data_IF_304082698613
#
_entry.id   IF_304082698613
#
_cell.length_a   1.000
_cell.length_b   1.000
_cell.length_c   1.000
_cell.angle_alpha   90.00
_cell.angle_beta   90.00
_cell.angle_gamma   90.00
#
_symmetry.space_group_name_H-M   'P 1'
#
loop_
_entity.id
_entity.type
_entity.pdbx_description
1 polymer ?
#
# COMPACT_ATOMS: atom_id res chain seq x y z
N UNK A 1 -0.19 -10.35 -4.80
CA UNK A 1 -2.29 -10.18 -5.56
C UNK A 1 -2.79 -9.32 -4.08
N UNK A 2 -2.24 -9.63 -2.84
CA UNK A 2 -2.66 -8.90 -1.35
C UNK A 2 -2.19 -7.09 -1.95
N UNK A 3 -0.66 -7.11 -1.80
CA UNK A 3 -0.11 -5.79 -2.27
C UNK A 3 -0.60 -4.83 -3.25
N UNK A 4 -0.96 -5.52 -4.44
CA UNK A 4 -1.83 -4.91 -5.75
C UNK A 4 -3.14 -4.45 -4.98
N UNK A 5 -4.20 -5.23 -4.48
CA UNK A 5 -5.48 -5.06 -3.40
C UNK A 5 -5.16 -4.09 -2.93
N UNK A 6 -3.95 -4.01 -2.17
CA UNK A 6 -3.84 -3.30 -0.63
C UNK A 6 -3.27 -1.78 -1.28
N UNK A 7 -3.31 -1.46 -2.44
CA UNK A 7 -2.48 -0.48 -3.28
C UNK A 7 -3.82 0.14 -3.66
N UNK A 8 -4.46 -0.59 -4.89
CA UNK A 8 -5.03 -0.28 -5.13
C UNK A 8 -6.82 0.20 -4.10
N UNK A 9 -7.15 -0.07 -3.12
CA UNK A 9 -7.92 -0.07 -1.73
C UNK A 9 -7.37 1.54 -1.48
N UNK A 10 -6.05 1.90 -1.08
CA UNK A 10 -5.61 2.72 -0.07
C UNK A 10 -5.69 3.94 -1.52
N UNK A 11 -5.45 3.79 -2.53
CA UNK A 11 -6.02 5.17 -3.59
C UNK A 11 -7.54 5.22 -4.02
N UNK A 12 -8.16 4.08 -4.00
CA UNK A 12 -9.52 4.42 -4.08
C UNK A 12 -10.39 5.12 -2.54
N UNK A 13 -9.35 5.10 -1.69
CA UNK A 13 -9.85 5.36 -0.42
C UNK A 13 -9.24 6.72 -0.10
N UNK A 14 -8.27 7.32 -0.47
CA UNK A 14 -7.83 8.62 -0.75
C UNK A 14 -8.62 9.29 -1.45
N UNK A 15 -9.23 8.92 -2.57
CA UNK A 15 -9.75 9.63 -3.29
C UNK A 15 -11.35 9.99 -2.92
N UNK A 16 -11.77 8.85 -1.90
CA UNK A 16 -13.12 9.34 -1.33
C UNK A 16 -12.98 10.28 -0.42
N UNK A 17 -11.74 9.98 0.59
CA UNK A 17 -11.06 11.14 1.46
C UNK A 17 -11.50 12.61 1.00
N UNK A 18 -11.21 13.24 -0.09
CA UNK A 18 -10.95 14.32 -0.61
C UNK A 18 -9.57 14.66 -0.67
N UNK A 19 -8.40 13.98 -0.93
CA UNK A 19 -6.80 13.90 -0.26
C UNK A 19 -6.98 14.31 -2.42
N UNK A 20 -6.27 15.36 -3.19
CA UNK A 20 -5.47 15.88 -4.00
C UNK A 20 -4.18 15.15 -3.92
N UNK A 21 -3.34 15.12 -3.39
CA UNK A 21 -1.94 14.76 -3.66
C UNK A 21 -1.72 13.48 -2.64
N UNK A 22 -0.88 12.62 -3.86
CA UNK A 22 -1.07 11.02 -2.84
C UNK A 22 0.51 10.38 -3.45
N UNK A 23 1.13 10.12 -2.20
CA UNK A 23 2.23 9.45 -2.49
C UNK A 23 2.11 7.50 -1.78
N UNK A 24 2.35 6.96 -3.07
CA UNK A 24 1.73 5.76 -2.81
C UNK A 24 3.24 5.09 -2.47
N UNK A 25 3.69 4.49 -1.28
CA UNK A 25 4.63 3.92 -0.89
C UNK A 25 4.44 2.10 -1.22
N UNK A 26 5.35 1.34 -1.47
CA UNK A 26 5.02 -0.04 -1.21
C UNK A 26 6.24 -0.72 -1.55
N UNK A 27 6.38 -2.23 -0.45
CA UNK A 27 8.05 -2.59 -0.68
C UNK A 27 7.73 -3.48 -1.44
N UNK A 28 6.69 -3.59 -2.80
CA UNK A 28 6.83 -4.83 -3.87
C UNK A 28 7.55 -4.30 -5.10
N UNK A 29 8.84 -4.49 -5.08
CA UNK A 29 9.35 -4.27 -6.70
C UNK A 29 8.82 -4.21 -7.50
N UNK A 30 7.69 -5.74 -7.97
CA UNK A 30 7.22 -6.62 -9.07
C UNK A 30 5.79 -5.41 -9.32
N UNK A 31 5.40 -5.21 -8.36
CA UNK A 31 4.18 -4.12 -8.45
C UNK A 31 4.82 -2.72 -8.90
N UNK A 32 5.42 -2.12 -8.63
CA UNK A 32 6.35 -0.87 -9.04
C UNK A 32 6.68 -0.89 -10.35
N UNK A 33 7.69 -1.75 -10.68
CA UNK A 33 7.69 -2.60 -11.74
C UNK A 33 6.81 -2.29 -13.13
N UNK A 34 5.72 -3.20 -12.33
CA UNK A 34 4.71 -3.41 -13.59
C UNK A 34 3.57 -2.17 -13.72
N UNK A 35 3.64 -1.32 -12.71
CA UNK A 35 3.11 -0.31 -12.89
C UNK A 35 3.82 0.67 -14.18
N UNK A 36 5.39 0.78 -13.78
CA UNK A 36 5.77 1.78 -14.95
C UNK A 36 5.69 0.92 -16.54
N UNK A 37 5.78 -0.19 -16.82
CA UNK A 37 6.23 -0.63 -17.81
C UNK A 37 4.41 -0.29 -18.40
N UNK A 38 3.44 -0.46 -17.76
CA UNK A 38 1.87 -0.68 -18.76
C UNK A 38 1.71 -1.59 -19.83
N UNK A 39 2.30 -2.74 -19.57
CA UNK A 39 2.52 -3.32 -20.65
C UNK A 39 1.75 -4.79 -20.81
N UNK A 40 1.08 -5.35 -19.34
CA UNK A 40 1.09 -6.75 -19.57
C UNK A 40 -0.67 -5.90 -18.64
N UNK A 41 -1.57 -5.49 -19.27
CA UNK A 41 -2.84 -5.28 -18.84
C UNK A 41 -3.51 -6.46 -19.23
N UNK A 42 -3.13 -7.60 -19.45
CA UNK A 42 -4.05 -8.87 -19.64
C UNK A 42 -4.18 -9.45 -18.64
N UNK A 43 -3.32 -9.34 -17.20
CA UNK A 43 -2.60 -9.82 -16.25
C UNK A 43 -3.76 -9.55 -14.69
N UNK A 44 -3.98 -10.30 -13.80
CA UNK A 44 -5.09 -9.51 -13.10
C UNK A 44 -4.46 -8.85 -12.00
N UNK A 45 -2.64 -8.74 -12.06
CA UNK A 45 -2.21 -7.67 -11.75
C UNK A 45 -1.90 -6.21 -12.41
N UNK A 46 -2.57 -6.93 -13.86
CA UNK A 46 -2.13 -5.51 -14.93
C UNK A 46 -3.53 -4.38 -14.49
N UNK A 47 -4.59 -5.67 -14.73
CA UNK A 47 -5.75 -4.52 -14.52
C UNK A 47 -5.48 -4.21 -12.96
N UNK A 48 -5.38 -4.73 -12.16
CA UNK A 48 -5.31 -3.73 -10.72
C UNK A 48 -4.48 -2.39 -11.01
N UNK A 49 -3.04 -2.60 -11.31
CA UNK A 49 -2.32 -1.63 -11.90
C UNK A 49 -2.91 -0.44 -12.50
N UNK A 50 -3.75 -0.74 -13.66
CA UNK A 50 -4.35 0.03 -14.89
C UNK A 50 -5.31 0.65 -14.23
N UNK A 51 -6.22 0.19 -13.25
CA UNK A 51 -6.84 1.17 -11.92
C UNK A 51 -6.30 2.38 -10.99
N UNK A 52 -5.11 1.69 -10.31
CA UNK A 52 -4.20 2.25 -9.37
C UNK A 52 -4.01 3.35 -10.66
N UNK A 53 -3.55 3.58 -11.66
CA UNK A 53 -2.84 4.68 -12.62
C UNK A 53 -4.06 5.63 -12.81
N UNK A 54 -5.16 5.16 -13.46
CA UNK A 54 -6.20 5.61 -13.59
C UNK A 54 -6.74 6.94 -12.46
N UNK A 55 -7.09 6.09 -11.29
CA UNK A 55 -6.54 6.98 -10.14
C UNK A 55 -5.74 8.47 -10.04
N UNK A 56 -4.50 8.29 -10.10
CA UNK A 56 -3.06 8.77 -9.88
C UNK A 56 -2.88 9.65 -10.94
N UNK A 57 -3.67 9.84 -12.34
CA UNK A 57 -2.93 10.58 -13.21
C UNK A 57 -4.12 10.33 -14.46
N UNK A 58 -5.49 9.93 -14.04
CA UNK A 58 -6.90 9.94 -14.90
C UNK A 58 -7.44 11.02 -14.34
N UNK A 59 -9.32 11.11 -15.18
CA UNK A 59 -9.91 11.48 -14.52
C UNK A 59 -10.45 11.89 -13.28
N UNK A 60 -9.58 11.32 -11.90
CA UNK A 60 -9.65 11.19 -10.26
C UNK A 60 -8.78 12.88 -10.58
N UNK A 61 -8.89 13.50 -9.70
CA UNK A 61 -8.26 14.77 -9.14
C UNK A 61 -7.19 14.76 -8.32
N UNK A 62 -6.59 13.68 -8.51
CA UNK A 62 -5.41 13.29 -7.41
C UNK A 62 -3.90 13.27 -7.72
N UNK A 63 -3.19 14.17 -7.79
CA UNK A 63 -1.98 14.44 -7.93
C UNK A 63 -1.31 13.26 -7.34
N UNK A 64 -0.17 12.38 -8.05
CA UNK A 64 0.13 11.13 -7.31
C UNK A 64 1.35 10.75 -7.97
N UNK A 65 2.33 9.82 -6.87
CA UNK A 65 3.39 9.24 -7.39
C UNK A 65 3.59 8.04 -6.53
N UNK A 66 3.95 6.48 -7.21
CA UNK A 66 4.26 6.02 -6.96
C UNK A 66 6.12 5.34 -6.56
N UNK A 67 5.99 5.14 -5.03
CA UNK A 67 7.43 5.22 -4.61
C UNK A 67 7.70 3.56 -3.92
N UNK A 68 9.00 3.00 -4.73
CA UNK A 68 9.56 1.88 -4.02
C UNK A 68 9.82 2.11 -2.84
N UNK A 69 9.57 1.68 -1.29
CA UNK A 69 10.15 1.52 -0.08
C UNK A 69 10.98 0.54 0.23
N UNK A 70 11.67 0.52 0.62
CA UNK A 70 12.45 -0.65 1.83
C UNK A 70 11.56 -1.60 2.26
N UNK A 71 11.71 -3.21 2.67
CA UNK A 71 10.80 -3.62 3.28
C UNK A 71 10.50 -3.18 4.21
N UNK A 72 11.85 -2.94 5.43
CA UNK A 72 11.67 -2.08 7.11
C UNK A 72 10.65 -1.32 6.91
N UNK A 73 11.01 -0.17 5.82
CA UNK A 73 10.14 1.22 6.11
C UNK A 73 8.63 0.83 6.02
N UNK A 74 8.13 -0.27 5.09
CA UNK A 74 6.65 -0.60 5.07
C UNK A 74 5.57 -1.74 6.55
N UNK A 75 6.77 -1.84 7.06
CA UNK A 75 6.96 -2.71 8.72
C UNK A 75 5.31 -2.74 9.03
N UNK A 76 4.62 -1.38 9.17
CA UNK A 76 3.20 -1.57 9.67
C UNK A 76 2.55 -2.04 8.70
N UNK A 77 2.72 -1.63 7.29
CA UNK A 77 1.32 -2.78 6.49
C UNK A 77 1.93 -3.74 6.76
N UNK A 78 3.29 -4.39 6.93
CA UNK A 78 3.00 -6.18 6.93
C UNK A 78 2.24 -6.52 8.21
N UNK A 79 2.92 -5.58 9.59
CA UNK A 79 2.34 -6.12 10.92
C UNK A 79 0.54 -5.95 9.94
N UNK A 80 0.06 -5.18 9.99
CA UNK A 80 -1.27 -5.17 9.92
C UNK A 80 -1.81 -5.65 8.92
N UNK A 81 -1.24 -6.43 8.03
CA UNK A 81 -1.50 -7.80 6.87
C UNK A 81 -1.80 -9.11 7.67
N UNK A 82 -0.38 -9.12 8.65
CA UNK A 82 -0.28 -10.68 9.27
C UNK A 82 -1.12 -10.70 10.52
N UNK A 83 -1.67 -9.63 10.84
CA UNK A 83 -2.77 -9.80 12.43
C UNK A 83 -3.73 -9.92 11.43
N UNK A 84 -4.08 -10.15 10.60
CA UNK A 84 -5.53 -10.66 10.44
C UNK A 84 -6.08 -12.13 10.02
N UNK A 85 -7.36 -12.20 11.30
CA UNK A 85 -7.50 -13.73 11.25
C UNK A 85 -8.75 -13.90 10.12
N UNK A 86 -9.14 -13.22 9.28
CA UNK A 86 -10.20 -13.13 8.35
C UNK A 86 -9.47 -12.08 6.75
N UNK A 87 -8.98 -12.99 6.34
CA UNK A 87 -8.68 -12.68 4.82
C UNK A 87 -9.64 -11.53 3.78
N UNK A 88 -10.72 -11.40 4.14
CA UNK A 88 -11.62 -10.29 2.93
C UNK A 88 -11.81 -9.08 4.36
N UNK A 89 -11.15 -9.07 5.23
CA UNK A 89 -11.51 -8.02 6.20
C UNK A 89 -10.43 -7.05 5.82
N UNK A 90 -10.99 -5.73 5.43
CA UNK A 90 -10.10 -4.17 5.05
C UNK A 90 -9.90 -4.02 6.22
N UNK A 91 -8.79 -3.01 6.36
CA UNK A 91 -8.25 -2.58 7.94
C UNK A 91 -7.28 -1.35 7.69
N UNK A 92 -7.26 -0.06 8.13
CA UNK A 92 -7.02 0.96 7.35
C UNK A 92 -6.69 2.13 8.62
N UNK A 93 -5.28 2.43 8.68
CA UNK A 93 -4.89 3.57 9.86
C UNK A 93 -4.54 5.00 8.78
N UNK A 94 -5.46 5.86 9.03
CA UNK A 94 -5.30 7.06 8.69
C UNK A 94 -4.70 8.12 10.24
N UNK A 95 -5.14 8.05 11.38
CA UNK A 95 -5.04 9.24 12.47
C UNK A 95 -4.35 7.92 13.67
N UNK A 96 -5.35 7.56 14.15
CA UNK A 96 -4.28 6.83 15.08
C UNK A 96 -3.80 5.27 15.10
N UNK A 97 -2.57 4.57 15.06
CA UNK A 97 -2.51 3.17 14.79
C UNK A 97 -3.34 2.41 15.81
N UNK A 98 -3.75 1.36 15.63
CA UNK A 98 -4.12 0.33 15.91
C UNK A 98 -3.16 -0.05 17.42
N UNK A 99 -3.55 -0.36 18.51
CA UNK A 99 -2.82 -0.57 19.65
C UNK A 99 -1.75 -1.56 19.30
N UNK A 100 -2.56 -2.74 18.63
CA UNK A 100 -1.87 -3.91 18.92
C UNK A 100 -0.32 -3.81 17.79
N UNK A 101 -0.10 -2.68 16.57
CA UNK A 101 0.90 -2.44 16.07
C UNK A 101 1.75 -1.34 16.66
N UNK A 102 1.47 -0.32 17.87
CA UNK A 102 2.41 0.05 18.24
C UNK A 102 2.93 -0.70 19.24
N UNK A 103 2.45 -1.38 19.94
CA UNK A 103 3.27 -2.70 20.89
C UNK A 103 4.40 -3.64 19.98
N UNK A 104 3.69 -4.28 18.30
CA UNK A 104 4.94 -4.89 17.85
C UNK A 104 5.78 -3.77 17.26
N UNK A 105 5.73 -2.90 16.22
CA UNK A 105 6.30 -2.28 16.02
C UNK A 105 7.69 -1.36 17.06
N UNK A 106 7.78 -1.37 18.51
CA UNK A 106 8.04 -1.01 19.69
C UNK A 106 9.28 -2.68 19.51
N UNK A 107 8.80 -3.68 19.76
CA UNK A 107 9.72 -4.71 19.29
C UNK A 107 10.32 -5.22 18.58
N UNK A 108 10.38 -4.46 17.65
CA UNK A 108 11.01 -4.37 16.17
C UNK A 108 12.58 -3.26 16.11
N UNK A 109 11.77 -2.18 16.93
CA UNK A 109 13.36 -1.53 17.27
C UNK A 109 14.16 -2.03 18.44
N UNK A 110 13.46 -2.69 18.97
CA UNK A 110 14.54 -3.30 20.40
C UNK A 110 15.62 -4.26 19.90
N UNK A 111 15.44 -5.36 18.71
CA UNK A 111 15.77 -6.20 17.79
C UNK A 111 16.26 -6.36 16.97
N UNK A 112 16.60 -4.72 16.63
CA UNK A 112 17.32 -3.69 15.43
C UNK A 112 18.81 -3.67 16.02
N UNK A 113 18.72 -3.02 17.37
CA UNK A 113 20.37 -2.98 17.63
C UNK A 113 20.88 -4.39 18.13
N UNK A 114 20.71 -5.41 17.94
CA UNK A 114 21.01 -6.81 18.55
C UNK A 114 21.62 -7.89 16.96
N UNK A 115 22.34 -7.47 15.84
CA UNK A 115 22.19 -7.86 14.81
C UNK A 115 24.19 -6.84 14.15
#
# INVERSE_FOLDING_TARGET
>A
MAEALAAEFGVQLACQLGYNNLMLEVDCLTLVEKLARLEEVHTEIGLIGRSIINYLGGEAVIEGCIWHVRRGANNAAHIMAHSKTHWDSREVWLERPPIYLVDQLKLDDVTSISS
#
